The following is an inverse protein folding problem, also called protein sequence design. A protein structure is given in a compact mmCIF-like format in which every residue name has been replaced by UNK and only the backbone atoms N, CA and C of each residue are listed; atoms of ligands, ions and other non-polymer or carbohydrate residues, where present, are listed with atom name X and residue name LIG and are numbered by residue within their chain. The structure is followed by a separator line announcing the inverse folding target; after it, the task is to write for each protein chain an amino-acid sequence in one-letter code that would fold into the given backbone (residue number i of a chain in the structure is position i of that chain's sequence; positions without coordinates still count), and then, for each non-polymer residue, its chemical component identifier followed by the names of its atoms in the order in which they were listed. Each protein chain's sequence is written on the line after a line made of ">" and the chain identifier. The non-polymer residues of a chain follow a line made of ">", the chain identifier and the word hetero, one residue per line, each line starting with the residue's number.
data_IF_442557914340
#
_entry.id   IF_442557914340
#
_cell.length_a   1.000
_cell.length_b   1.000
_cell.length_c   1.000
_cell.angle_alpha   90.00
_cell.angle_beta   90.00
_cell.angle_gamma   90.00
#
_symmetry.space_group_name_H-M   'P 1'
#
loop_
_entity.id
_entity.type
_entity.pdbx_description
1 polymer ?
#
# COMPACT_ATOMS: atom_id res chain seq x y z
N UNK A 1 -13.32 12.86 -1.50
CA UNK A 1 -11.70 13.26 -1.78
C UNK A 1 -11.14 13.34 -0.64
N UNK A 2 -9.93 12.59 -1.27
CA UNK A 2 -9.11 12.41 0.43
C UNK A 2 -8.69 13.61 1.84
N UNK A 3 -8.81 14.26 1.14
CA UNK A 3 -8.72 15.42 1.49
C UNK A 3 -9.45 16.37 3.18
N UNK A 4 -11.09 15.92 2.29
CA UNK A 4 -12.00 16.19 3.54
C UNK A 4 -12.22 14.98 3.85
N UNK A 5 -12.02 13.51 3.52
CA UNK A 5 -11.82 12.82 4.56
C UNK A 5 -10.69 12.51 5.82
N UNK A 6 -9.86 12.81 5.60
CA UNK A 6 -8.99 12.77 6.44
C UNK A 6 -8.88 13.94 7.47
N UNK A 7 -9.19 15.39 7.00
CA UNK A 7 -9.81 16.16 7.60
C UNK A 7 -10.86 15.56 8.35
N UNK A 8 -12.02 14.63 8.37
CA UNK A 8 -12.95 14.82 8.76
C UNK A 8 -12.45 13.77 10.25
N UNK A 9 -11.74 12.78 9.22
CA UNK A 9 -11.37 11.65 10.51
C UNK A 9 -10.12 12.26 11.28
N UNK A 10 -9.45 13.18 11.24
CA UNK A 10 -8.52 13.97 12.13
C UNK A 10 -9.33 14.57 13.34
N UNK A 11 -10.32 15.14 12.73
CA UNK A 11 -11.67 15.76 14.12
C UNK A 11 -12.41 14.66 14.88
N UNK A 12 -12.01 13.32 14.62
CA UNK A 12 -12.81 11.92 15.22
C UNK A 12 -11.56 10.93 16.03
N UNK A 13 -10.78 11.28 15.69
CA UNK A 13 -9.50 10.98 16.27
C UNK A 13 -8.73 11.45 17.17
N UNK A 14 -7.87 10.58 17.75
CA UNK A 14 -6.59 11.08 18.35
C UNK A 14 -5.21 10.21 18.03
N UNK A 15 -4.89 9.22 17.73
CA UNK A 15 -3.97 8.48 17.71
C UNK A 15 -4.04 7.67 16.43
N UNK A 16 -4.67 7.26 15.87
CA UNK A 16 -4.42 6.66 14.49
C UNK A 16 -3.96 7.51 13.21
N UNK A 17 -3.06 7.36 12.67
CA UNK A 17 -2.06 8.09 11.62
C UNK A 17 -3.36 7.87 10.30
N UNK A 18 -3.42 9.21 9.59
CA UNK A 18 -4.10 9.56 8.26
C UNK A 18 -3.06 10.07 7.60
N UNK A 19 -3.49 9.01 6.44
CA UNK A 19 -2.62 9.18 4.82
C UNK A 19 -3.99 9.08 3.84
N UNK A 20 -3.19 9.86 2.95
CA UNK A 20 -3.79 10.98 2.42
C UNK A 20 -3.12 10.75 0.79
N UNK A 21 -4.12 10.24 -0.17
CA UNK A 21 -3.42 9.46 -1.63
C UNK A 21 -4.03 10.83 -2.59
N UNK A 22 -2.79 10.71 -3.36
CA UNK A 22 -2.45 11.82 -4.38
C UNK A 22 -1.98 11.10 -5.42
N UNK A 23 -2.18 11.72 -6.70
CA UNK A 23 -1.91 11.64 -8.08
C UNK A 23 -1.00 12.89 -8.39
N UNK A 24 0.10 12.28 -7.77
CA UNK A 24 0.91 13.72 -8.46
C UNK A 24 1.22 13.58 -9.53
N UNK A 25 1.14 12.76 -10.45
CA UNK A 25 0.90 13.07 -12.25
C UNK A 25 -0.13 14.64 -12.44
N UNK A 26 -0.64 14.58 -11.81
CA UNK A 26 -2.19 15.80 -12.09
C UNK A 26 -1.58 16.93 -11.20
N UNK A 27 -0.77 16.90 -10.00
CA UNK A 27 -1.14 17.86 -9.17
C UNK A 27 0.24 18.38 -8.88
N UNK A 28 0.17 19.89 -8.48
CA UNK A 28 0.63 21.29 -8.17
C UNK A 28 1.40 20.00 -6.45
N UNK A 29 3.07 20.07 -6.69
CA UNK A 29 3.72 20.54 -5.60
C UNK A 29 3.02 21.46 -3.97
N UNK A 30 3.28 22.74 -4.41
CA UNK A 30 2.87 23.82 -3.88
C UNK A 30 1.47 23.57 -2.87
N UNK A 31 0.45 23.85 -3.74
CA UNK A 31 -0.67 23.51 -3.34
C UNK A 31 -0.49 21.90 -2.38
N UNK A 32 -0.79 20.76 -3.02
CA UNK A 32 -0.61 19.64 -2.14
C UNK A 32 0.80 19.87 -0.22
N UNK A 33 1.77 20.54 -0.72
CA UNK A 33 2.39 20.81 0.70
C UNK A 33 1.30 21.54 1.43
N UNK A 34 0.73 22.89 1.16
CA UNK A 34 -0.35 23.56 1.67
C UNK A 34 -1.42 22.56 2.12
N UNK A 35 -1.82 21.70 1.66
CA UNK A 35 -2.79 21.07 1.94
C UNK A 35 -3.02 19.92 3.16
N UNK A 36 -1.54 19.29 2.86
CA UNK A 36 -0.94 17.85 3.24
C UNK A 36 -0.56 18.55 4.96
N UNK A 37 0.19 19.48 5.01
CA UNK A 37 0.73 20.57 6.49
C UNK A 37 -0.70 20.96 7.53
N UNK A 38 -1.55 21.34 6.41
CA UNK A 38 -2.26 21.91 7.21
C UNK A 38 -3.62 20.83 7.79
N UNK A 39 -3.66 19.67 7.05
CA UNK A 39 -4.11 18.45 7.40
C UNK A 39 -3.22 18.00 8.83
N UNK A 40 -2.02 18.03 8.46
CA UNK A 40 -0.78 17.80 9.75
C UNK A 40 -1.20 18.68 11.46
N UNK A 41 -1.51 19.48 10.89
CA UNK A 41 -1.57 20.63 11.68
C UNK A 41 -3.15 20.08 12.76
N UNK A 42 -4.07 19.51 12.11
CA UNK A 42 -5.22 19.51 12.10
C UNK A 42 -5.14 18.30 12.84
N UNK A 43 -4.48 17.11 12.68
CA UNK A 43 -4.46 15.71 12.81
C UNK A 43 -3.38 15.96 14.02
N UNK A 44 -2.58 16.97 14.74
CA UNK A 44 -1.75 17.23 15.47
C UNK A 44 0.22 16.26 14.68
N UNK A 45 0.26 16.44 13.72
CA UNK A 45 1.21 15.45 13.40
C UNK A 45 1.01 13.93 13.12
N UNK A 46 -0.22 13.95 12.56
CA UNK A 46 -0.74 12.66 12.47
C UNK A 46 -0.96 12.08 10.78
N UNK A 47 -0.61 13.35 9.84
CA UNK A 47 -0.72 12.94 8.51
C UNK A 47 -0.06 12.73 8.12
N UNK A 48 0.11 11.40 6.76
CA UNK A 48 1.05 11.24 5.71
C UNK A 48 0.73 11.30 4.39
N UNK A 49 1.29 11.11 3.75
CA UNK A 49 1.05 11.40 1.70
C UNK A 49 1.63 10.10 1.46
N UNK A 50 0.57 9.56 0.81
CA UNK A 50 0.51 8.39 -0.10
C UNK A 50 0.75 9.19 -1.57
N UNK A 51 1.69 8.75 -2.58
CA UNK A 51 2.13 9.28 -3.63
C UNK A 51 1.80 8.35 -4.92
N UNK A 52 1.27 8.80 -5.69
CA UNK A 52 0.63 8.05 -7.05
C UNK A 52 1.18 8.30 -8.30
N UNK A 53 2.04 7.55 -9.13
CA UNK A 53 1.63 7.95 -10.63
C UNK A 53 0.58 7.81 -11.29
N UNK A 54 -0.19 7.39 -11.17
CA UNK A 54 -1.34 6.89 -12.30
C UNK A 54 -0.88 5.32 -13.00
N UNK A 55 -1.71 4.59 -13.70
CA UNK A 55 -1.50 4.09 -14.44
C UNK A 55 -2.16 4.17 -16.23
N UNK A 56 -1.44 4.45 -17.18
CA UNK A 56 -0.95 4.43 -18.47
C UNK A 56 -1.87 3.73 -19.15
N UNK A 57 -2.92 3.69 -20.11
CA UNK A 57 -4.29 3.01 -20.75
C UNK A 57 -5.24 3.29 -20.06
N UNK A 58 -5.26 4.34 -19.51
CA UNK A 58 -6.83 4.80 -18.49
C UNK A 58 -7.19 5.94 -19.38
N UNK A 59 -8.28 6.83 -19.47
CA UNK A 59 -8.88 7.75 -19.78
C UNK A 59 -9.00 8.88 -18.49
N UNK A 60 -8.15 8.36 -17.43
CA UNK A 60 -8.45 9.32 -16.42
C UNK A 60 -7.03 10.76 -16.77
N UNK A 61 -6.33 10.27 -18.14
CA UNK A 61 -5.28 11.56 -17.95
C UNK A 61 -6.39 12.84 -18.82
N UNK A 62 -7.15 12.51 -19.39
CA UNK A 62 -8.85 13.52 -19.98
C UNK A 62 -9.47 14.08 -19.03
N UNK A 63 -9.36 13.91 -17.70
CA UNK A 63 -10.28 14.59 -16.88
C UNK A 63 -9.17 15.68 -16.53
N UNK A 64 -7.88 15.67 -16.51
CA UNK A 64 -6.94 16.91 -16.25
C UNK A 64 -6.13 17.57 -17.57
N UNK A 65 -7.20 17.73 -19.08
CA UNK A 65 -6.67 18.55 -19.67
C UNK A 65 -5.36 17.71 -20.37
N UNK A 66 -5.42 16.31 -20.27
CA UNK A 66 -4.13 15.64 -21.01
C UNK A 66 -5.04 14.88 -21.77
N UNK A 67 -4.58 14.71 -23.44
CA UNK A 67 -4.90 13.46 -24.22
C UNK A 67 -4.38 12.49 -23.58
N UNK A 68 -3.15 11.98 -23.22
CA UNK A 68 -2.42 10.93 -22.83
C UNK A 68 -1.50 10.71 -21.26
N UNK A 69 -1.60 9.80 -20.81
CA UNK A 69 -1.14 9.78 -19.68
C UNK A 69 0.86 9.63 -19.90
N UNK A 70 1.53 10.50 -19.21
CA UNK A 70 3.04 10.38 -19.37
C UNK A 70 3.69 8.84 -19.07
N UNK A 71 4.88 8.70 -19.76
CA UNK A 71 5.62 7.41 -20.05
C UNK A 71 6.12 6.89 -18.80
N UNK A 72 6.68 6.04 -18.52
CA UNK A 72 6.87 5.88 -17.22
C UNK A 72 8.45 6.47 -16.87
N UNK A 73 9.00 6.18 -17.81
CA UNK A 73 10.32 7.29 -17.56
C UNK A 73 9.92 8.96 -17.61
N UNK A 74 9.17 9.62 -17.74
CA UNK A 74 8.91 10.91 -17.71
C UNK A 74 7.74 11.02 -16.30
N UNK A 75 6.56 10.19 -16.12
CA UNK A 75 5.75 10.15 -15.24
C UNK A 75 6.67 10.25 -13.92
N UNK A 76 8.05 9.24 -13.89
CA UNK A 76 9.14 9.25 -12.35
C UNK A 76 9.81 10.16 -12.52
N UNK A 77 10.47 10.76 -13.41
CA UNK A 77 11.35 11.77 -13.41
C UNK A 77 10.38 12.94 -13.21
N UNK A 78 8.97 13.31 -13.19
CA UNK A 78 8.03 14.26 -12.53
C UNK A 78 8.00 13.82 -11.40
N UNK A 79 7.60 12.82 -10.96
CA UNK A 79 7.32 12.27 -9.50
C UNK A 79 8.68 12.88 -8.50
N UNK A 80 10.25 12.19 -8.84
CA UNK A 80 11.28 12.44 -8.26
C UNK A 80 11.08 14.31 -8.26
N UNK A 81 11.04 14.97 -8.99
CA UNK A 81 11.39 16.34 -8.95
C UNK A 81 9.83 16.87 -8.10
N UNK A 82 8.74 16.86 -8.07
CA UNK A 82 7.77 16.85 -7.18
C UNK A 82 8.12 16.29 -5.88
N UNK A 83 8.99 15.41 -5.42
CA UNK A 83 9.06 15.03 -4.06
C UNK A 83 10.13 16.21 -3.52
N UNK A 84 10.73 16.17 -4.78
CA UNK A 84 11.93 17.18 -4.08
C UNK A 84 11.81 18.75 -3.78
N UNK A 85 10.50 19.02 -4.77
CA UNK A 85 9.69 20.68 -4.07
C UNK A 85 9.18 20.63 -3.24
N UNK A 86 8.16 19.27 -3.05
CA UNK A 86 7.06 18.85 -1.70
C UNK A 86 8.25 18.96 -0.39
N UNK A 87 9.32 18.45 -0.82
CA UNK A 87 10.30 18.20 0.93
C UNK A 87 11.32 19.58 1.16
N UNK A 88 11.13 20.07 0.25
CA UNK A 88 11.65 21.67 0.22
C UNK A 88 10.76 22.86 0.81
N UNK A 89 9.82 22.38 0.33
CA UNK A 89 8.71 23.28 0.99
C UNK A 89 8.34 23.05 2.34
N UNK A 90 7.76 21.75 2.98
CA UNK A 90 7.77 21.33 4.39
C UNK A 90 8.95 21.53 5.14
N UNK A 91 10.12 21.66 4.86
CA UNK A 91 11.38 22.03 5.33
C UNK A 91 11.76 23.47 5.26
N UNK A 92 10.86 24.39 4.60
CA UNK A 92 11.19 25.64 4.54
C UNK A 92 11.31 26.81 6.09
N UNK A 93 10.78 25.93 7.21
CA UNK A 93 10.65 27.09 8.05
C UNK A 93 11.87 25.80 8.78
N UNK A 94 12.50 27.06 9.88
CA UNK A 94 13.14 26.29 11.19
C UNK A 94 12.32 26.39 11.71
N UNK A 95 12.20 25.40 13.16
CA UNK A 95 11.84 24.75 13.93
C UNK A 95 11.26 25.84 14.97
N UNK A 96 11.90 26.70 15.32
CA UNK A 96 12.25 28.27 16.32
C UNK A 96 11.48 29.56 15.55
N UNK A 97 10.29 28.94 14.32
CA UNK A 97 10.14 30.22 13.79
C UNK A 97 9.36 31.38 14.39
N UNK A 98 8.21 30.48 15.41
CA UNK A 98 7.19 31.05 15.73
C UNK A 98 8.07 32.06 17.15
N UNK A 99 7.40 33.59 17.06
CA UNK A 99 8.23 34.42 18.32
C UNK A 99 6.99 34.37 18.91
N UNK A 100 5.59 34.96 18.49
CA UNK A 100 4.40 35.30 19.35
C UNK A 100 4.32 36.34 20.23
N UNK A 101 5.18 37.19 19.85
CA UNK A 101 5.01 38.40 21.15
C UNK A 101 3.70 39.39 20.35
N UNK A 102 2.94 39.72 21.24
CA UNK A 102 1.99 40.36 21.32
C UNK A 102 2.11 41.69 21.45
N UNK A 103 2.87 41.86 22.23
CA UNK A 103 3.58 43.51 22.85
C UNK A 103 3.85 44.18 21.96
N UNK A 104 5.02 43.52 21.08
CA UNK A 104 5.42 44.40 19.57
C UNK A 104 4.82 43.59 18.24
N UNK A 105 3.96 43.14 18.33
CA UNK A 105 3.26 42.70 17.02
C UNK A 105 4.14 41.81 16.31
N UNK A 106 4.86 40.95 16.89
CA UNK A 106 5.56 39.99 16.21
C UNK A 106 4.84 38.47 15.89
N UNK A 107 4.63 38.19 15.03
CA UNK A 107 4.15 37.01 15.21
C UNK A 107 5.14 35.67 14.66
N UNK A 108 5.94 36.16 13.63
CA UNK A 108 6.88 35.11 13.77
C UNK A 108 8.37 35.77 13.41
N UNK A 109 9.72 34.94 13.02
CA UNK A 109 10.43 35.75 12.42
C UNK A 109 11.01 35.43 10.98
N UNK A 110 10.66 36.53 10.08
CA UNK A 110 10.66 36.15 9.06
C UNK A 110 12.10 35.82 8.56
N UNK A 111 13.68 35.86 9.08
CA UNK A 111 14.59 35.21 9.23
C UNK A 111 14.69 33.58 9.05
N UNK A 112 13.53 33.17 9.72
CA UNK A 112 13.16 31.85 9.74
C UNK A 112 12.66 31.01 8.49
N UNK A 113 12.02 31.67 7.85
CA UNK A 113 11.79 31.41 6.72
C UNK A 113 12.54 31.12 5.40
N UNK A 114 12.91 30.36 4.69
CA UNK A 114 13.96 29.86 3.37
C UNK A 114 13.28 30.20 2.54
N UNK A 115 13.76 31.08 1.37
CA UNK A 115 12.78 30.48 -0.21
C UNK A 115 13.87 29.14 -0.64
N UNK A 116 13.24 28.57 -1.35
CA UNK A 116 13.34 27.34 -1.81
C UNK A 116 14.04 27.78 -3.28
N UNK A 117 13.76 28.32 -4.18
CA UNK A 117 14.20 29.16 -5.49
C UNK A 117 14.39 28.03 -6.27
N UNK A 118 13.36 27.43 -6.40
CA UNK A 118 13.50 25.90 -6.87
C UNK A 118 13.23 26.38 -8.87
N UNK A 119 14.03 25.82 -9.67
CA UNK A 119 13.85 26.27 -11.20
C UNK A 119 13.92 24.91 -11.64
N UNK A 120 13.29 23.47 -11.95
CA UNK A 120 13.66 22.47 -12.74
C UNK A 120 13.07 22.74 -13.99
N UNK A 121 12.70 20.87 -14.71
CA UNK A 121 11.96 20.56 -15.83
C UNK A 121 10.59 20.63 -15.52
N UNK A 122 9.81 20.28 -14.09
CA UNK A 122 8.80 20.70 -14.39
C UNK A 122 7.95 21.86 -14.02
N UNK A 123 8.50 21.66 -12.38
CA UNK A 123 8.63 23.02 -11.34
C UNK A 123 9.11 23.99 -12.06
N UNK A 124 8.71 25.69 -11.36
CA UNK A 124 9.46 26.31 -10.71
C UNK A 124 8.61 27.20 -9.45
N UNK A 125 9.20 26.83 -8.35
CA UNK A 125 8.33 27.60 -7.24
C UNK A 125 9.80 28.00 -6.26
N UNK A 126 8.77 29.47 -5.89
CA UNK A 126 9.99 30.17 -5.06
C UNK A 126 10.07 30.00 -2.99
N UNK A 127 8.74 29.22 -2.84
CA UNK A 127 8.52 29.22 -1.77
C UNK A 127 8.92 30.61 -0.85
N UNK A 128 9.05 30.75 0.71
CA UNK A 128 9.03 29.64 1.32
C UNK A 128 7.33 28.83 1.48
N UNK A 129 6.53 27.49 2.10
CA UNK A 129 5.26 27.75 2.38
C UNK A 129 4.97 28.45 3.10
N UNK A 130 3.57 28.81 2.58
CA UNK A 130 3.19 30.02 3.75
C UNK A 130 1.74 29.28 4.85
N UNK A 131 2.89 28.07 5.33
CA UNK A 131 2.31 27.10 6.16
C UNK A 131 3.49 27.09 7.36
N UNK A 132 3.05 26.84 8.57
CA UNK A 132 4.11 26.81 9.40
C UNK A 132 4.53 25.31 9.71
N UNK A 133 5.89 25.11 9.68
CA UNK A 133 6.44 23.72 9.70
C UNK A 133 5.28 22.32 10.30
N UNK A 134 5.34 21.62 9.65
CA UNK A 134 4.45 20.21 10.25
C UNK A 134 4.84 19.80 11.44
N UNK A 135 4.00 19.67 12.74
CA UNK A 135 3.89 19.20 13.89
C UNK A 135 5.10 18.19 13.96
N UNK A 136 4.93 16.98 13.47
CA UNK A 136 5.63 15.87 13.55
C UNK A 136 7.00 16.38 12.66
N UNK A 137 7.38 16.90 12.45
CA UNK A 137 9.22 17.58 11.68
C UNK A 137 9.00 17.46 9.78
N UNK A 138 8.54 16.62 9.57
CA UNK A 138 8.95 15.55 8.38
C UNK A 138 7.05 15.12 7.95
N UNK A 139 6.75 15.64 6.57
CA UNK A 139 5.77 14.43 6.12
C UNK A 139 6.31 13.12 5.75
N UNK A 140 5.64 11.65 6.92
CA UNK A 140 5.97 10.53 5.91
C UNK A 140 5.26 10.27 4.99
N UNK A 141 6.04 9.74 3.81
CA UNK A 141 5.88 9.23 2.51
C UNK A 141 5.39 7.73 2.26
N UNK A 142 4.31 7.50 1.98
CA UNK A 142 4.16 6.24 1.31
C UNK A 142 3.62 6.52 -0.01
N UNK A 143 4.94 5.22 -0.60
CA UNK A 143 4.63 4.71 -1.87
C UNK A 143 4.29 3.46 -2.18
N UNK A 144 3.89 3.07 -3.87
CA UNK A 144 3.52 1.94 -4.42
C UNK A 144 4.09 1.91 -5.59
N UNK A 145 4.55 0.40 -6.29
CA UNK A 145 4.89 -0.08 -7.83
C UNK A 145 5.78 -1.09 -7.48
N UNK A 146 5.74 -1.95 -8.38
CA UNK A 146 6.77 -3.00 -8.92
C UNK A 146 8.14 -2.22 -10.11
N UNK A 147 7.37 -1.36 -11.05
CA UNK A 147 8.70 -1.17 -11.89
C UNK A 147 9.88 -0.57 -11.47
N UNK A 148 11.52 -0.67 -12.12
CA UNK A 148 12.49 -0.14 -11.17
C UNK A 148 12.67 0.67 -11.09
N UNK A 149 11.88 2.15 -12.02
CA UNK A 149 11.84 3.83 -11.46
C UNK A 149 11.14 3.67 -10.01
N UNK A 150 10.29 2.63 -9.95
CA UNK A 150 9.17 3.12 -8.63
C UNK A 150 9.97 2.66 -7.71
N UNK A 151 11.04 1.25 -7.63
CA UNK A 151 11.76 0.90 -6.66
C UNK A 151 12.97 2.47 -6.35
N UNK A 152 13.05 2.60 -7.26
CA UNK A 152 14.66 3.86 -7.20
C UNK A 152 13.98 5.10 -6.15
N UNK A 153 13.07 5.49 -6.96
CA UNK A 153 11.59 6.56 -6.74
C UNK A 153 11.37 5.90 -4.66
N UNK A 154 11.08 5.41 -4.70
CA UNK A 154 10.71 4.42 -3.19
C UNK A 154 11.93 4.10 -2.32
N UNK A 155 12.89 3.85 -2.59
CA UNK A 155 13.93 4.13 -2.16
C UNK A 155 14.50 5.13 -1.51
N UNK A 156 14.66 6.13 -2.33
CA UNK A 156 14.70 7.70 -1.95
C UNK A 156 14.10 8.39 -1.29
N UNK A 157 12.44 8.01 -0.89
CA UNK A 157 11.58 8.87 -0.37
C UNK A 157 10.56 8.03 0.45
N UNK A 158 10.29 7.21 0.00
CA UNK A 158 8.93 6.02 0.70
C UNK A 158 10.13 5.54 2.16
N UNK A 159 8.58 5.95 3.17
CA UNK A 159 8.58 5.68 4.61
C UNK A 159 8.29 4.20 4.56
N UNK A 160 7.04 4.01 3.83
CA UNK A 160 5.96 2.60 3.34
C UNK A 160 6.11 2.56 2.47
N UNK A 161 6.51 1.11 2.12
CA UNK A 161 6.09 0.39 0.61
C UNK A 161 4.68 0.14 0.08
N UNK A 162 3.76 -0.25 -0.34
CA UNK A 162 3.15 -1.28 -0.46
C UNK A 162 3.21 -1.37 -1.57
N UNK A 163 2.91 -3.48 -1.46
CA UNK A 163 3.12 -3.94 -2.47
C UNK A 163 1.88 -5.17 -2.10
N UNK A 164 2.01 -5.63 -3.88
CA UNK A 164 1.29 -6.83 -3.40
C UNK A 164 1.74 -8.32 -3.05
N UNK A 165 1.26 -9.22 -2.60
CA UNK A 165 1.42 -10.25 -1.79
C UNK A 165 1.36 -11.26 -2.79
N UNK A 166 2.78 -11.97 -3.38
CA UNK A 166 2.81 -13.08 -4.63
C UNK A 166 3.14 -14.51 -3.74
N UNK A 167 2.95 -14.61 -2.45
CA UNK A 167 3.66 -16.40 -1.91
C UNK A 167 4.89 -15.52 -1.72
N UNK A 168 5.36 -16.73 -0.25
CA UNK A 168 6.65 -16.46 0.19
C UNK A 168 7.86 -15.71 0.09
N UNK A 169 8.02 -16.80 -1.32
CA UNK A 169 9.67 -17.06 -1.90
C UNK A 169 9.66 -15.70 -2.64
N UNK A 170 9.10 -15.45 -3.39
CA UNK A 170 8.58 -13.72 -3.74
C UNK A 170 8.18 -12.37 -2.74
N UNK A 171 7.77 -12.52 -2.21
CA UNK A 171 7.79 -11.44 -1.12
C UNK A 171 8.93 -11.94 -0.31
N UNK A 172 9.39 -12.58 -0.30
CA UNK A 172 11.30 -12.14 0.51
C UNK A 172 12.16 -12.28 -0.54
N UNK A 173 12.13 -12.48 -1.56
CA UNK A 173 12.95 -11.91 -2.86
C UNK A 173 13.11 -10.33 -2.92
N UNK A 174 11.40 -9.91 -2.90
CA UNK A 174 11.10 -8.65 -3.05
C UNK A 174 11.24 -7.52 -2.00
N UNK A 175 11.03 -8.33 -0.74
CA UNK A 175 11.66 -7.43 0.39
C UNK A 175 13.20 -7.17 0.76
N UNK A 176 14.38 -8.27 -0.04
CA UNK A 176 15.72 -7.75 0.07
C UNK A 176 15.78 -7.24 -1.02
N UNK A 177 15.01 -6.56 -2.25
CA UNK A 177 15.11 -6.09 -3.32
C UNK A 177 14.84 -4.77 -2.81
N UNK A 178 14.56 -4.37 -2.20
CA UNK A 178 13.26 -3.27 -1.55
C UNK A 178 14.37 -2.46 -1.10
N UNK A 179 14.83 -3.09 0.51
CA UNK A 179 15.97 -2.93 1.57
C UNK A 179 17.40 -2.85 1.07
N UNK A 180 17.72 -3.56 -0.69
CA UNK A 180 18.62 -3.59 -0.34
C UNK A 180 19.50 -2.17 -1.61
N UNK A 181 18.25 -1.45 -2.08
CA UNK A 181 18.31 -0.31 -2.67
C UNK A 181 18.49 1.19 -1.64
N UNK A 182 18.07 0.82 -0.55
CA UNK A 182 17.98 2.11 0.93
C UNK A 182 19.39 2.78 1.20
N UNK A 183 20.70 2.01 0.85
CA UNK A 183 21.79 2.21 0.96
C UNK A 183 22.65 3.11 0.31
N UNK A 184 22.20 3.26 -1.36
CA UNK A 184 22.18 4.06 -1.74
C UNK A 184 21.76 5.59 -1.96
N UNK A 185 20.69 5.44 -0.78
CA UNK A 185 20.33 7.14 -0.43
C UNK A 185 20.74 7.61 0.62
N UNK A 186 22.02 7.05 1.45
CA UNK A 186 21.82 6.76 3.21
C UNK A 186 20.66 6.17 3.91
N UNK A 187 19.85 5.60 3.60
CA UNK A 187 18.84 5.05 4.39
C UNK A 187 19.33 3.64 4.69
N UNK A 188 18.95 3.00 5.80
CA UNK A 188 18.86 1.98 6.39
C UNK A 188 17.51 1.38 6.17
N UNK A 189 17.27 -0.19 6.26
CA UNK A 189 16.49 -0.97 6.68
C UNK A 189 15.06 -0.77 7.54
N UNK A 190 15.37 -0.07 9.16
CA UNK A 190 14.78 0.83 9.83
C UNK A 190 14.46 1.96 9.32
N UNK A 191 14.67 2.17 8.35
CA UNK A 191 13.92 3.77 7.34
C UNK A 191 12.62 3.56 6.73
N UNK A 192 12.24 2.14 6.67
CA UNK A 192 11.26 1.72 5.76
C UNK A 192 10.17 0.71 5.99
N UNK A 193 8.67 0.73 5.92
CA UNK A 193 7.92 -0.41 6.27
C UNK A 193 7.75 -1.16 4.48
N UNK A 194 7.27 -2.40 4.43
CA UNK A 194 6.91 -2.95 3.59
C UNK A 194 5.49 -3.72 4.01
N UNK A 195 4.70 -3.43 3.42
CA UNK A 195 3.29 -3.50 3.83
C UNK A 195 2.41 -3.78 2.73
N UNK A 196 2.65 -5.47 2.26
CA UNK A 196 1.46 -5.69 1.19
C UNK A 196 0.12 -5.65 1.79
N UNK A 197 -0.83 -5.88 0.80
CA UNK A 197 -2.24 -6.15 1.03
C UNK A 197 -3.14 -7.15 1.03
N UNK A 198 -3.77 -7.14 2.42
CA UNK A 198 -4.48 -8.16 2.32
C UNK A 198 -6.30 -8.12 2.82
N UNK A 199 -6.90 -9.45 1.92
CA UNK A 199 -8.45 -9.10 2.53
C UNK A 199 -8.67 -10.05 3.52
N UNK A 200 -8.99 -9.64 4.82
CA UNK A 200 -9.47 -10.84 6.07
C UNK A 200 -10.19 -11.26 6.04
N UNK A 201 -11.14 -12.64 6.12
CA UNK A 201 -12.30 -12.91 6.47
C UNK A 201 -12.03 -14.14 7.88
N UNK A 202 -12.43 -13.22 9.03
CA UNK A 202 -12.02 -13.82 9.89
C UNK A 202 -13.05 -13.88 10.84
N UNK A 203 -13.50 -14.91 11.60
CA UNK A 203 -14.36 -15.20 12.44
C UNK A 203 -13.74 -15.88 13.79
N UNK A 204 -14.85 -16.84 14.89
CA UNK A 204 -14.35 -17.62 15.61
C UNK A 204 -13.56 -18.62 15.99
N UNK A 205 -13.83 -18.88 14.32
CA UNK A 205 -13.83 -20.51 14.07
C UNK A 205 -13.30 -20.34 12.65
N UNK A 206 -12.35 -21.21 11.54
CA UNK A 206 -12.00 -21.49 10.81
C UNK A 206 -12.71 -21.83 9.81
N UNK A 207 -14.03 -22.52 10.46
CA UNK A 207 -14.63 -22.69 9.26
C UNK A 207 -15.94 -21.58 9.26
N UNK A 208 -16.04 -20.91 10.31
CA UNK A 208 -17.58 -19.89 10.51
C UNK A 208 -16.62 -18.92 9.44
N UNK A 209 -15.35 -18.64 9.28
CA UNK A 209 -14.75 -17.71 8.45
C UNK A 209 -14.78 -18.31 6.93
N UNK A 210 -14.52 -19.60 7.17
CA UNK A 210 -14.86 -20.34 5.18
C UNK A 210 -16.16 -20.04 4.76
N UNK A 211 -17.23 -20.36 5.72
CA UNK A 211 -18.57 -20.13 5.36
C UNK A 211 -18.98 -18.69 5.00
N UNK A 212 -18.14 -17.66 5.91
CA UNK A 212 -18.40 -15.98 5.39
C UNK A 212 -17.51 -15.85 3.50
N UNK A 213 -16.56 -16.42 3.55
CA UNK A 213 -15.61 -16.04 2.24
C UNK A 213 -16.51 -16.69 0.51
N UNK A 214 -17.10 -18.06 1.59
CA UNK A 214 -17.66 -18.49 0.34
C UNK A 214 -19.39 -18.17 0.44
N UNK A 215 -19.92 -17.21 1.30
CA UNK A 215 -21.11 -16.32 1.03
C UNK A 215 -20.91 -15.23 0.35
N UNK A 216 -19.40 -14.47 0.71
CA UNK A 216 -19.24 -13.04 -0.33
C UNK A 216 -18.88 -13.67 -2.18
N UNK A 217 -18.72 -14.39 -1.90
CA UNK A 217 -18.01 -15.49 -3.32
C UNK A 217 -19.49 -15.27 -4.62
N UNK A 218 -20.54 -16.23 -3.64
CA UNK A 218 -22.13 -16.31 -4.31
C UNK A 218 -22.43 -14.86 -4.89
N UNK A 219 -21.89 -13.51 -4.26
CA UNK A 219 -22.37 -12.20 -4.58
C UNK A 219 -22.24 -12.14 -6.12
N UNK A 220 -20.89 -12.46 -6.63
CA UNK A 220 -20.51 -12.23 -7.92
C UNK A 220 -21.61 -12.46 -9.20
N UNK A 221 -22.10 -11.63 -9.44
CA UNK A 221 -23.33 -11.11 -10.35
C UNK A 221 -22.85 -11.91 -11.97
N UNK A 222 -21.45 -11.92 -12.18
CA UNK A 222 -20.84 -11.92 -13.30
C UNK A 222 -21.36 -13.44 -14.01
N UNK A 223 -21.57 -13.76 -15.22
CA UNK A 223 -21.69 -14.89 -15.84
C UNK A 223 -20.21 -15.14 -15.70
N UNK A 224 -20.15 -16.94 -16.04
CA UNK A 224 -18.97 -17.45 -15.67
C UNK A 224 -18.33 -16.81 -17.31
N UNK A 225 -17.06 -16.44 -17.28
CA UNK A 225 -16.15 -16.43 -17.76
C UNK A 225 -14.52 -17.15 -18.27
N UNK A 226 -15.08 -18.49 -18.81
CA UNK A 226 -13.98 -19.12 -19.00
C UNK A 226 -12.22 -18.79 -19.46
N UNK A 227 -12.41 -17.81 -20.52
CA UNK A 227 -11.06 -17.52 -21.03
C UNK A 227 -10.44 -16.48 -20.03
N UNK A 228 -11.36 -15.73 -18.95
CA UNK A 228 -10.81 -15.06 -18.16
C UNK A 228 -9.77 -15.83 -16.99
N UNK A 229 -10.65 -16.55 -16.56
CA UNK A 229 -9.82 -18.17 -15.72
C UNK A 229 -8.80 -18.94 -16.17
N UNK A 230 -8.98 -18.94 -17.79
CA UNK A 230 -7.65 -19.41 -18.29
C UNK A 230 -6.76 -18.47 -18.43
N UNK A 231 -7.01 -17.27 -18.80
CA UNK A 231 -5.98 -16.24 -19.10
C UNK A 231 -5.00 -15.89 -17.99
N UNK A 232 -5.91 -15.88 -16.67
CA UNK A 232 -5.35 -16.01 -15.06
C UNK A 232 -4.44 -17.05 -15.10
N UNK A 233 -5.09 -18.37 -15.25
CA UNK A 233 -4.38 -19.24 -14.83
C UNK A 233 -2.54 -19.38 -16.11
N UNK A 234 -3.06 -18.54 -17.26
CA UNK A 234 -2.08 -18.40 -18.55
C UNK A 234 -1.77 -20.14 -19.57
N UNK A 235 -2.54 -20.27 -18.87
CA UNK A 235 -2.67 -21.82 -19.70
C UNK A 235 -3.17 -22.50 -20.40
N UNK A 236 -2.57 -22.78 -21.94
CA UNK A 236 -3.44 -23.44 -23.07
C UNK A 236 -4.43 -24.68 -22.85
N UNK A 237 -5.35 -24.12 -22.05
CA UNK A 237 -6.96 -25.13 -21.69
C UNK A 237 -7.88 -24.64 -22.82
N UNK A 238 -8.31 -25.68 -22.85
CA UNK A 238 -9.89 -25.34 -23.55
C UNK A 238 -10.85 -24.40 -22.86
N UNK A 239 -12.42 -24.51 -22.58
CA UNK A 239 -13.39 -23.70 -22.28
C UNK A 239 -13.96 -24.37 -21.10
N UNK A 240 -13.37 -24.69 -19.76
CA UNK A 240 -13.43 -26.12 -18.96
C UNK A 240 -15.30 -25.38 -18.14
N UNK A 241 -15.89 -26.11 -18.11
CA UNK A 241 -17.46 -25.90 -17.16
C UNK A 241 -17.12 -25.42 -15.99
N UNK A 242 -18.15 -24.65 -15.21
CA UNK A 242 -18.46 -23.98 -14.34
C UNK A 242 -17.59 -25.22 -12.96
N UNK A 243 -18.37 -26.51 -13.20
CA UNK A 243 -18.45 -27.19 -12.43
C UNK A 243 -17.05 -28.53 -12.14
N UNK A 244 -16.20 -27.89 -13.15
CA UNK A 244 -15.02 -28.96 -13.36
C UNK A 244 -13.94 -28.33 -12.22
N UNK A 245 -14.02 -29.53 -11.46
CA UNK A 245 -12.34 -29.15 -10.72
C UNK A 245 -10.76 -28.85 -10.89
N UNK A 246 -10.74 -27.88 -10.71
CA UNK A 246 -9.25 -26.99 -11.12
C UNK A 246 -8.62 -28.05 -10.78
N UNK A 247 -8.09 -28.63 -10.24
CA UNK A 247 -6.75 -29.62 -10.09
C UNK A 247 -7.26 -31.34 -10.98
N UNK A 248 -8.34 -31.55 -11.67
CA UNK A 248 -9.01 -32.65 -12.39
C UNK A 248 -8.19 -32.21 -13.65
N UNK A 249 -8.39 -30.97 -14.11
CA UNK A 249 -7.74 -30.13 -15.97
C UNK A 249 -6.27 -29.71 -15.17
N UNK A 250 -5.84 -28.89 -14.36
CA UNK A 250 -4.64 -28.24 -13.99
C UNK A 250 -3.34 -28.72 -13.32
N UNK A 251 -2.78 -29.36 -14.72
CA UNK A 251 -1.46 -30.24 -13.68
C UNK A 251 -0.25 -29.16 -13.07
N UNK A 252 -1.19 -29.32 -11.63
CA UNK A 252 -0.28 -28.52 -10.80
C UNK A 252 1.23 -29.03 -10.83
N UNK A 253 1.98 -30.06 -10.50
CA UNK A 253 2.83 -30.55 -10.53
C UNK A 253 3.57 -29.99 -11.93
N UNK A 254 3.16 -29.55 -12.84
CA UNK A 254 4.16 -29.18 -13.90
C UNK A 254 4.32 -27.85 -13.82
N UNK A 255 2.96 -26.96 -13.29
CA UNK A 255 3.44 -25.62 -13.11
C UNK A 255 4.52 -25.60 -11.91
N UNK A 256 4.12 -26.17 -10.69
CA UNK A 256 5.33 -26.33 -9.39
C UNK A 256 6.75 -26.56 -10.28
N UNK A 257 6.92 -26.75 -11.27
CA UNK A 257 8.10 -27.28 -11.73
C UNK A 257 8.77 -26.55 -12.75
N UNK A 258 7.39 -25.70 -13.27
CA UNK A 258 7.68 -25.07 -14.22
C UNK A 258 8.47 -23.41 -13.08
N UNK A 259 7.74 -23.09 -12.45
CA UNK A 259 7.91 -22.30 -11.10
C UNK A 259 9.14 -22.03 -10.59
N UNK A 260 9.39 -23.36 -10.11
CA UNK A 260 11.27 -23.94 -9.52
C UNK A 260 12.13 -23.21 -10.65
N UNK A 261 12.00 -23.08 -11.74
CA UNK A 261 12.64 -23.21 -12.89
C UNK A 261 12.97 -21.51 -13.12
N UNK A 262 12.24 -20.51 -12.30
CA UNK A 262 12.44 -18.87 -12.72
C UNK A 262 12.89 -18.14 -11.55
N UNK A 263 13.62 -16.81 -12.28
CA UNK A 263 13.99 -16.00 -11.17
C UNK A 263 12.99 -15.02 -10.64
N UNK A 264 12.42 -14.70 -10.00
CA UNK A 264 11.41 -13.82 -9.14
C UNK A 264 11.85 -12.61 -10.39
N UNK A 265 10.80 -11.85 -11.21
CA UNK A 265 10.55 -10.99 -11.85
C UNK A 265 9.78 -10.02 -11.42
N UNK A 266 10.41 -8.82 -10.76
CA UNK A 266 9.62 -8.21 -10.69
C UNK A 266 8.52 -7.07 -10.87
N UNK A 267 9.53 -7.03 -12.33
CA UNK A 267 8.35 -5.75 -13.34
C UNK A 267 7.57 -6.85 -14.51
N UNK A 268 7.39 -8.36 -14.06
CA UNK A 268 6.31 -8.94 -14.75
C UNK A 268 4.99 -8.49 -14.45
N UNK A 269 4.30 -8.26 -15.91
CA UNK A 269 2.81 -8.11 -15.64
C UNK A 269 2.57 -9.36 -15.14
N UNK A 270 0.66 -9.42 -14.49
CA UNK A 270 0.43 -10.39 -14.70
C UNK A 270 0.18 -11.11 -15.81
N UNK A 271 0.61 -12.27 -15.26
CA UNK A 271 0.60 -13.64 -16.07
C UNK A 271 1.55 -14.12 -16.55
N UNK A 272 3.09 -13.95 -16.04
CA UNK A 272 3.92 -15.10 -15.58
C UNK A 272 4.09 -16.65 -15.72
N UNK A 273 4.69 -17.41 -15.67
CA UNK A 273 3.66 -18.21 -15.59
C UNK A 273 4.56 -19.38 -13.30
N UNK A 274 5.33 -18.11 -12.51
CA UNK A 274 5.78 -18.42 -11.38
C UNK A 274 4.48 -17.47 -10.92
N UNK A 275 4.04 -16.48 -11.32
CA UNK A 275 2.91 -15.71 -10.87
C UNK A 275 1.35 -16.32 -10.74
N UNK A 276 1.33 -17.27 -11.84
CA UNK A 276 -0.04 -18.48 -11.98
C UNK A 276 0.18 -19.61 -10.71
N UNK A 277 1.08 -19.75 -10.59
CA UNK A 277 1.28 -20.68 -9.54
C UNK A 277 0.67 -20.48 -8.13
N UNK A 278 1.36 -19.24 -7.65
CA UNK A 278 1.47 -18.95 -6.15
C UNK A 278 -0.64 -18.15 -6.41
N UNK A 279 -0.70 -17.36 -7.35
CA UNK A 279 -2.35 -17.08 -7.53
C UNK A 279 -3.15 -18.12 -7.41
N UNK A 280 -3.26 -19.46 -8.09
CA UNK A 280 -4.00 -20.60 -8.02
C UNK A 280 -3.47 -21.17 -6.68
N UNK A 281 -2.71 -21.35 -5.66
CA UNK A 281 -2.21 -21.68 -4.87
C UNK A 281 -3.13 -20.81 -3.47
N UNK A 282 -3.17 -19.45 -3.03
CA UNK A 282 -3.72 -18.64 -2.78
C UNK A 282 -4.73 -18.69 -3.04
N UNK A 283 -5.63 -19.05 -4.17
CA UNK A 283 -7.16 -19.35 -4.56
C UNK A 283 -7.76 -20.48 -3.72
N UNK A 284 -6.95 -21.69 -3.89
CA UNK A 284 -7.41 -22.92 -3.54
C UNK A 284 -7.13 -22.67 -1.89
N UNK A 285 -6.23 -22.15 -1.07
CA UNK A 285 -5.84 -21.84 -0.13
C UNK A 285 -6.90 -21.29 0.23
N UNK A 286 -7.70 -20.29 -0.02
CA UNK A 286 -9.15 -19.51 0.40
C UNK A 286 -9.86 -20.00 0.53
N UNK A 287 -10.45 -20.89 -0.27
CA UNK A 287 -11.41 -22.39 -0.24
C UNK A 287 -11.04 -23.07 0.74
N UNK A 288 -10.03 -23.54 0.69
CA UNK A 288 -9.55 -24.77 2.17
C UNK A 288 -9.78 -25.64 1.91
N UNK A 289 -10.15 -26.31 0.86
CA UNK A 289 -10.47 -27.91 0.39
C UNK A 289 -9.95 -27.73 -1.63
N UNK A 290 -8.53 -28.38 -1.37
CA UNK A 290 -8.04 -27.61 -3.14
C UNK A 290 -8.98 -28.82 -4.15
N UNK A 291 -9.13 -30.37 -3.47
CA UNK A 291 -9.71 -31.38 -4.30
C UNK A 291 -10.96 -31.05 -4.81
N UNK A 292 -11.74 -30.37 -4.38
CA UNK A 292 -13.06 -29.73 -4.77
C UNK A 292 -13.36 -27.84 -4.92
N UNK A 293 -12.19 -27.07 -4.95
CA UNK A 293 -12.01 -25.92 -5.98
C UNK A 293 -12.72 -26.46 -6.91
N UNK A 294 -13.89 -25.62 -7.59
CA UNK A 294 -14.36 -25.45 -9.01
C UNK A 294 -13.87 -24.34 -10.04
N UNK A 295 -13.98 -24.02 -11.20
CA UNK A 295 -13.28 -23.65 -12.01
C UNK A 295 -14.36 -21.78 -11.55
N UNK A 296 -15.90 -22.27 -11.54
CA UNK A 296 -16.30 -21.30 -10.60
C UNK A 296 -16.60 -20.64 -9.55
N UNK A 297 -15.21 -21.04 -8.79
CA UNK A 297 -15.11 -20.78 -7.50
C UNK A 297 -13.21 -19.55 -7.83
N UNK A 298 -12.74 -20.26 -8.61
CA UNK A 298 -11.70 -19.78 -9.11
C UNK A 298 -11.90 -18.45 -10.30
N UNK A 299 -13.14 -18.28 -11.27
CA UNK A 299 -13.68 -17.67 -11.51
C UNK A 299 -13.98 -16.24 -10.22
N UNK A 300 -15.11 -16.56 -9.51
CA UNK A 300 -15.65 -15.62 -8.25
C UNK A 300 -14.23 -15.00 -7.69
N UNK A 301 -12.80 -15.72 -7.37
CA UNK A 301 -12.13 -15.61 -6.51
C UNK A 301 -11.26 -14.08 -7.60
N UNK A 302 -10.98 -14.96 -8.70
CA UNK A 302 -10.50 -13.85 -9.82
C UNK A 302 -11.61 -12.49 -10.30
N UNK A 303 -12.59 -11.92 -10.06
CA UNK A 303 -13.53 -11.05 -9.95
C UNK A 303 -13.66 -10.37 -8.76
N UNK A 304 -13.49 -10.93 -7.45
CA UNK A 304 -13.60 -10.25 -6.31
C UNK A 304 -12.03 -9.82 -5.69
N UNK A 305 -11.11 -10.32 -6.25
CA UNK A 305 -10.05 -10.43 -5.58
C UNK A 305 -8.88 -9.86 -6.68
N UNK A 306 -8.58 -8.98 -7.50
CA UNK A 306 -7.88 -8.70 -8.91
C UNK A 306 -6.61 -8.34 -8.04
N UNK A 307 -5.69 -9.13 -8.30
CA UNK A 307 -4.33 -9.21 -7.99
C UNK A 307 -3.48 -8.17 -6.80
N UNK A 308 -3.71 -7.56 -6.04
CA UNK A 308 -3.14 -6.89 -4.77
C UNK A 308 -3.99 -7.36 -3.53
N UNK A 309 -4.49 -8.24 -3.44
CA UNK A 309 -5.32 -8.22 -1.95
C UNK A 309 -5.83 -9.56 -1.92
N UNK A 310 -4.67 -10.41 -1.57
CA UNK A 310 -4.67 -12.09 -1.18
C UNK A 310 -5.62 -12.10 0.00
N UNK A 311 -7.12 -12.95 -0.52
CA UNK A 311 -7.45 -13.20 0.55
C UNK A 311 -6.48 -14.49 1.75
N UNK A 312 -7.06 -13.61 2.41
CA UNK A 312 -6.25 -14.59 4.23
C UNK A 312 -7.90 -15.27 5.18
N UNK A 313 -8.40 -16.02 5.39
CA UNK A 313 -9.37 -16.74 6.01
C UNK A 313 -9.29 -17.97 6.77
N UNK A 314 -9.65 -17.74 8.20
CA UNK A 314 -9.15 -18.12 9.13
C UNK A 314 -9.59 -17.68 10.47
N UNK A 315 -9.40 -18.30 11.80
CA UNK A 315 -9.99 -17.72 13.08
C UNK A 315 -9.13 -16.78 13.48
N UNK A 316 -9.55 -15.69 14.17
CA UNK A 316 -8.34 -14.83 14.60
C UNK A 316 -7.03 -15.55 15.12
N UNK A 317 -6.93 -16.38 16.00
CA UNK A 317 -5.38 -17.19 15.98
C UNK A 317 -4.71 -17.67 14.85
N UNK A 318 -5.37 -18.35 13.98
CA UNK A 318 -4.83 -19.03 13.00
C UNK A 318 -4.56 -17.70 11.75
N UNK A 319 -5.52 -16.31 11.40
CA UNK A 319 -4.44 -15.42 11.20
C UNK A 319 -3.69 -14.70 11.54
N UNK A 320 -3.55 -14.51 12.90
CA UNK A 320 -2.59 -13.82 13.60
C UNK A 320 -1.05 -14.85 13.51
N UNK A 321 -1.01 -16.26 13.53
CA UNK A 321 -0.36 -17.39 13.71
C UNK A 321 0.75 -16.87 12.08
N UNK A 322 -0.44 -17.16 11.18
CA UNK A 322 0.01 -16.92 9.55
C UNK A 322 0.46 -16.08 9.11
N UNK A 323 0.20 -14.35 9.98
CA UNK A 323 1.34 -12.81 9.91
C UNK A 323 2.33 -13.30 10.56
N UNK A 324 2.05 -13.80 11.67
CA UNK A 324 3.45 -13.86 12.75
C UNK A 324 4.62 -14.57 11.64
N UNK A 325 4.43 -16.19 11.14
CA UNK A 325 5.08 -16.39 10.49
C UNK A 325 5.58 -15.98 9.30
N UNK A 326 5.07 -14.76 8.89
CA UNK A 326 5.59 -14.24 7.57
C UNK A 326 6.78 -13.07 8.05
N UNK A 327 6.16 -12.49 8.70
CA UNK A 327 6.80 -11.30 9.37
C UNK A 327 8.08 -11.86 10.00
N UNK A 328 8.68 -13.12 10.76
CA UNK A 328 9.39 -13.51 10.92
C UNK A 328 9.90 -14.03 9.36
N UNK A 329 9.84 -14.07 8.72
CA UNK A 329 10.55 -14.90 7.76
C UNK A 329 11.11 -13.64 6.62
N UNK A 330 10.78 -11.92 7.35
CA UNK A 330 11.23 -11.34 6.71
C UNK A 330 10.23 -11.30 4.86
N UNK A 331 9.02 -11.49 5.07
CA UNK A 331 8.35 -11.60 3.52
C UNK A 331 7.90 -9.75 3.95
N UNK A 332 7.81 -9.29 4.65
CA UNK A 332 7.20 -8.03 5.21
C UNK A 332 7.16 -7.60 6.31
N UNK A 333 7.16 -6.05 6.72
CA UNK A 333 7.56 -5.41 7.89
C UNK A 333 5.78 -5.20 8.58
N UNK A 334 4.75 -5.31 8.13
CA UNK A 334 3.47 -5.45 8.59
C UNK A 334 2.34 -5.42 6.95
N UNK A 335 1.23 -5.11 7.56
CA UNK A 335 0.00 -5.24 6.59
C UNK A 335 -0.85 -4.48 6.68
N UNK A 336 -1.11 -4.27 5.25
CA UNK A 336 -2.62 -3.51 5.28
C UNK A 336 -3.64 -4.16 4.68
N UNK A 337 -4.55 -4.02 6.00
CA UNK A 337 -6.00 -4.55 5.97
C UNK A 337 -7.17 -4.13 5.03
N UNK A 338 -7.19 -5.07 3.94
CA UNK A 338 -8.54 -4.26 3.20
C UNK A 338 -9.86 -5.51 3.93
N UNK A 339 -10.50 -4.22 4.55
CA UNK A 339 -12.19 -5.50 4.68
C UNK A 339 -12.65 -5.73 3.41
N UNK A 340 -13.53 -7.05 3.56
CA UNK A 340 -14.35 -7.31 2.16
C UNK A 340 -15.16 -6.50 1.64
N UNK A 341 -16.30 -6.17 3.17
CA UNK A 341 -17.08 -5.09 3.39
C UNK A 341 -17.00 -4.14 4.84
N UNK A 342 -18.19 -3.48 5.29
CA UNK A 342 -17.75 -2.48 5.86
C UNK A 342 -19.50 -2.60 6.50
N UNK A 343 -18.90 -2.46 7.95
CA UNK A 343 -18.00 -2.45 8.84
C UNK A 343 -17.35 -3.74 9.69
N UNK A 344 -18.47 -5.00 9.66
CA UNK A 344 -18.03 -5.95 10.33
C UNK A 344 -16.72 -6.60 10.14
N UNK A 345 -16.34 -6.81 8.47
CA UNK A 345 -14.97 -7.88 8.74
C UNK A 345 -13.73 -6.74 9.54
N UNK A 346 -14.12 -5.79 9.47
CA UNK A 346 -12.90 -4.74 10.25
C UNK A 346 -12.51 -4.44 11.60
N UNK A 347 -14.15 -5.09 12.28
CA UNK A 347 -14.12 -4.96 13.71
C UNK A 347 -14.05 -6.71 13.91
N UNK A 348 -14.43 -7.63 13.36
CA UNK A 348 -14.18 -9.16 13.71
C UNK A 348 -11.92 -8.88 13.36
N UNK A 349 -11.44 -8.18 12.61
CA UNK A 349 -9.95 -8.24 12.85
C UNK A 349 -9.33 -7.60 13.83
N UNK A 350 -10.34 -6.75 14.23
CA UNK A 350 -9.52 -5.68 15.71
C UNK A 350 -9.71 -6.86 16.52
N UNK A 351 -11.02 -7.23 17.11
CA UNK A 351 -11.61 -8.37 18.05
C UNK A 351 -10.90 -9.51 18.28
N UNK A 352 -10.45 -10.11 17.05
CA UNK A 352 -10.22 -11.41 17.41
C UNK A 352 -8.18 -11.33 16.88
N UNK A 353 -8.03 -10.76 15.83
CA UNK A 353 -6.30 -10.86 15.55
C UNK A 353 -5.85 -9.92 15.96
N UNK A 354 -5.51 -8.59 16.67
CA UNK A 354 -5.01 -7.76 16.77
C UNK A 354 -4.91 -8.29 18.54
N UNK A 355 -5.81 -8.63 19.09
CA UNK A 355 -5.11 -9.48 20.57
C UNK A 355 -4.38 -10.66 20.33
N UNK A 356 -4.45 -11.52 19.74
CA UNK A 356 -3.02 -12.56 19.61
C UNK A 356 -1.98 -12.17 19.04
N UNK A 357 -2.21 -10.97 18.22
CA UNK A 357 -0.52 -10.18 17.71
C UNK A 357 0.00 -9.50 18.72
N UNK A 358 -0.74 -9.00 19.79
CA UNK A 358 -0.66 -8.27 21.07
C UNK A 358 0.15 -9.14 21.76
N UNK A 359 -0.31 -10.41 21.87
CA UNK A 359 -0.13 -11.32 22.78
C UNK A 359 1.25 -12.14 22.19
N UNK A 360 1.58 -12.10 21.29
CA UNK A 360 2.50 -12.80 20.63
C UNK A 360 3.57 -11.65 20.49
N UNK A 361 3.47 -10.23 21.21
CA UNK A 361 4.30 -8.94 21.09
C UNK A 361 4.80 -8.50 20.07
N UNK A 362 4.24 -8.90 18.79
CA UNK A 362 4.17 -8.08 17.31
C UNK A 362 3.86 -6.88 17.37
N UNK A 363 2.63 -6.99 18.00
CA UNK A 363 1.88 -5.52 17.60
C UNK A 363 2.03 -4.80 19.03
N UNK A 364 1.70 -3.05 18.85
CA UNK A 364 1.54 -2.29 20.31
C UNK A 364 0.18 -2.87 21.05
N UNK A 365 0.54 -2.67 22.45
CA UNK A 365 -0.69 -2.72 23.15
C UNK A 365 -1.04 -1.24 23.71
N UNK A 366 -0.23 -0.27 23.33
CA UNK A 366 -0.82 1.35 23.23
C UNK A 366 0.51 1.74 22.55
N UNK A 367 -0.10 3.28 22.15
CA UNK A 367 0.43 4.22 21.70
C UNK A 367 1.43 4.65 22.13
N UNK A 368 2.94 4.95 22.14
CA UNK A 368 3.44 5.71 23.39
C UNK A 368 4.08 7.13 22.68
N UNK A 369 3.70 7.28 21.55
CA UNK A 369 3.85 8.39 20.87
C UNK A 369 2.46 9.19 20.35
N UNK A 370 2.64 10.08 19.87
CA UNK A 370 1.56 11.24 19.74
C UNK A 370 1.46 11.71 17.76
N UNK A 371 2.42 11.59 17.51
CA UNK A 371 2.74 11.83 15.63
C UNK A 371 2.43 10.36 14.92
N UNK A 372 2.39 10.35 13.83
CA UNK A 372 2.40 9.43 12.94
C UNK A 372 4.32 9.04 13.15
N UNK A 373 5.12 9.65 12.70
CA UNK A 373 6.25 9.26 12.61
C UNK A 373 6.99 8.89 14.06
N UNK A 374 6.32 9.20 14.95
CA UNK A 374 6.54 8.65 16.38
C UNK A 374 6.14 7.15 16.40
N UNK A 375 4.67 6.79 15.77
CA UNK A 375 4.06 5.60 16.10
C UNK A 375 4.48 4.52 15.08
N UNK A 376 5.86 4.99 13.91
CA UNK A 376 6.32 4.06 13.28
C UNK A 376 7.79 4.33 13.23
N UNK A 377 8.09 4.67 14.89
CA UNK A 377 9.64 5.03 15.35
C UNK A 377 10.78 5.72 14.13
N UNK A 378 10.17 6.74 13.45
CA UNK A 378 10.69 7.43 12.70
C UNK A 378 11.24 8.79 12.72
N UNK A 379 10.94 9.03 14.14
CA UNK A 379 11.13 10.57 14.46
C UNK A 379 13.00 10.70 14.71
N UNK A 380 13.15 10.98 13.72
CA UNK A 380 14.89 11.47 14.43
C UNK A 380 15.12 12.53 15.34
N UNK A 381 15.82 12.32 16.84
CA UNK A 381 16.46 13.25 17.76
C UNK A 381 17.16 13.98 17.37
#
# INVERSE_FOLDING_TARGET
>A
EGYALGGYAAALTKKIGIVVTINITYSDPYNTARAIVSLDHLSRGRTGLNVVTGVAGTDASKNFSREEHPLAAEKYAHADEFLQVFNALTNSWEPDWLVDDRERGIFLDPAKGHRIDHEGRFFSVRGPLNIPPPPQGRIPVIHAGTSDESFELGAKYADIRFSPYRGRDWNKAYYNEIKGRLPKYGRTEADQFILPGFTFFVDETTRAAKAKYREVQNFTLNEYAPKAVVGFLGLELGAPAPTDKVLSVVDYDRLKREAAQRTPNFNGQPGQAADKLWALELALDAYGDWENVTFRDLHNYIANFPGNQAPVVGSGRDVAEWIHERFENREFDGVKVFPPYSPQPLAAFVDLVVPELQRRGIFRTQYETSTLLGHLGLEKN
#
